data_IF_848704844295
#
_entry.id   IF_848704844295
#
_cell.length_a   1.000
_cell.length_b   1.000
_cell.length_c   1.000
_cell.angle_alpha   90.00
_cell.angle_beta   90.00
_cell.angle_gamma   90.00
#
_symmetry.space_group_name_H-M   'P 1'
#
loop_
_entity.id
_entity.type
_entity.pdbx_description
1 polymer ?
#
# COMPACT_ATOMS: atom_id res chain seq x y z
N UNK A 1 -25.29 7.84 32.42
CA UNK A 1 -25.51 6.35 31.52
C UNK A 1 -25.67 6.06 30.06
N UNK A 2 -26.68 6.83 29.83
CA UNK A 2 -26.99 6.41 28.33
C UNK A 2 -26.49 7.10 27.26
N UNK A 3 -25.79 8.67 27.81
CA UNK A 3 -24.71 9.53 26.62
C UNK A 3 -23.36 9.02 26.95
N UNK A 4 -23.17 8.46 27.90
CA UNK A 4 -21.78 7.23 28.13
C UNK A 4 -21.49 6.22 27.04
N UNK A 5 -22.67 5.31 27.12
CA UNK A 5 -23.30 4.44 26.04
C UNK A 5 -22.61 4.81 24.60
N UNK A 6 -23.50 5.91 24.38
CA UNK A 6 -23.82 6.48 22.98
C UNK A 6 -22.46 7.18 22.35
N UNK A 7 -21.43 7.79 24.01
CA UNK A 7 -20.18 8.30 22.92
C UNK A 7 -19.33 7.06 22.64
N UNK A 8 -19.53 5.98 24.25
CA UNK A 8 -18.53 4.54 23.55
C UNK A 8 -18.85 4.02 22.59
N UNK A 9 -20.13 3.89 21.95
CA UNK A 9 -20.68 3.40 20.72
C UNK A 9 -19.92 3.99 19.81
N UNK A 10 -20.08 5.55 19.69
CA UNK A 10 -19.88 6.16 18.41
C UNK A 10 -18.26 6.23 18.61
N UNK A 11 -17.65 6.03 19.51
CA UNK A 11 -15.97 5.54 19.39
C UNK A 11 -15.85 4.19 19.21
N UNK A 12 -16.55 3.47 19.08
CA UNK A 12 -16.21 1.88 19.08
C UNK A 12 -16.59 1.80 17.26
N UNK A 13 -17.84 2.14 16.97
CA UNK A 13 -18.30 2.83 15.54
C UNK A 13 -17.26 3.32 15.22
N UNK A 14 -16.15 4.17 15.30
CA UNK A 14 -15.23 4.55 14.62
C UNK A 14 -13.91 3.90 15.02
N UNK A 15 -13.90 3.41 15.76
CA UNK A 15 -12.71 2.30 15.94
C UNK A 15 -12.68 1.27 15.21
N UNK A 16 -13.78 0.50 15.24
CA UNK A 16 -14.24 -0.55 14.08
C UNK A 16 -13.47 -0.08 12.82
N UNK A 17 -12.40 -1.04 12.47
CA UNK A 17 -11.68 -1.33 11.16
C UNK A 17 -12.82 -1.57 10.00
N UNK A 18 -13.35 -0.18 9.35
CA UNK A 18 -14.28 0.18 8.23
C UNK A 18 -12.97 -1.32 7.70
N UNK A 19 -13.57 -2.54 7.29
CA UNK A 19 -13.06 -3.39 5.99
C UNK A 19 -12.27 -2.60 5.00
N UNK A 20 -11.48 -1.88 5.02
CA UNK A 20 -10.30 -0.91 3.94
C UNK A 20 -10.25 -1.68 3.04
N UNK A 21 -11.07 -2.77 1.88
CA UNK A 21 -10.11 -3.46 0.77
C UNK A 21 -9.44 -2.26 -0.09
N UNK A 22 -8.34 -1.90 1.12
CA UNK A 22 -6.91 -1.75 0.14
C UNK A 22 -6.42 -3.02 -0.59
N UNK A 23 -6.68 -2.88 -2.15
CA UNK A 23 -6.27 -3.79 -3.03
C UNK A 23 -5.17 -4.72 -2.23
N UNK A 24 -4.70 -5.99 -2.35
CA UNK A 24 -3.72 -6.48 -1.92
C UNK A 24 -2.25 -5.96 -2.54
N UNK A 25 -2.34 -6.04 -3.74
CA UNK A 25 -1.63 -6.06 -5.03
C UNK A 25 -1.36 -5.17 -5.74
N UNK A 26 -1.77 -3.09 -4.93
CA UNK A 26 -1.84 -1.99 -5.00
C UNK A 26 -1.40 -1.66 -6.84
N UNK A 27 -1.32 -0.50 -6.97
CA UNK A 27 -0.24 -0.17 -8.55
C UNK A 27 1.06 0.03 -8.59
N UNK A 28 1.52 -0.64 -7.89
CA UNK A 28 2.85 -0.88 -7.85
C UNK A 28 3.55 -2.11 -8.18
N UNK A 29 2.71 -3.05 -7.76
CA UNK A 29 3.44 -4.78 -8.15
C UNK A 29 3.47 -4.96 -9.64
N UNK A 30 4.38 -6.14 -9.17
CA UNK A 30 4.93 -6.82 -10.79
C UNK A 30 4.31 -8.25 -10.26
N UNK A 31 3.07 -8.80 -10.78
CA UNK A 31 2.88 -10.28 -10.41
C UNK A 31 3.16 -11.58 -11.46
N UNK A 32 3.63 -12.69 -11.28
CA UNK A 32 4.12 -13.24 -11.87
C UNK A 32 3.35 -14.80 -11.49
N UNK A 33 3.39 -15.56 -12.31
CA UNK A 33 2.64 -17.30 -12.65
C UNK A 33 3.39 -18.00 -13.68
N UNK A 34 3.47 -19.00 -13.06
CA UNK A 34 4.56 -19.75 -14.18
C UNK A 34 3.42 -20.98 -13.85
N UNK A 35 3.89 -21.77 -15.06
CA UNK A 35 2.94 -23.09 -14.82
C UNK A 35 3.98 -23.80 -15.76
N UNK A 36 4.82 -25.33 -15.24
CA UNK A 36 5.88 -25.97 -16.00
C UNK A 36 4.94 -27.34 -16.10
N UNK A 37 4.70 -27.83 -17.48
CA UNK A 37 4.39 -29.00 -17.73
C UNK A 37 4.54 -30.05 -18.67
N UNK A 38 4.50 -30.64 -19.09
CA UNK A 38 4.79 -31.70 -19.98
C UNK A 38 4.08 -31.36 -21.37
N UNK A 39 4.18 -31.36 -22.73
CA UNK A 39 3.52 -31.31 -23.67
C UNK A 39 3.89 -32.08 -24.75
N UNK A 40 3.25 -32.92 -25.71
CA UNK A 40 4.20 -33.09 -27.05
C UNK A 40 5.60 -33.86 -26.29
N UNK A 41 5.44 -34.69 -25.47
CA UNK A 41 7.01 -35.62 -24.74
C UNK A 41 7.83 -34.18 -24.65
N UNK A 42 7.56 -32.54 -24.74
CA UNK A 42 8.33 -31.77 -24.37
C UNK A 42 8.47 -31.06 -22.85
N UNK A 43 8.80 -30.00 -22.36
CA UNK A 43 8.87 -29.52 -21.20
C UNK A 43 8.40 -28.14 -21.53
N UNK A 44 7.53 -27.85 -21.01
CA UNK A 44 6.99 -26.12 -21.49
C UNK A 44 7.10 -25.23 -20.25
N UNK A 45 6.77 -23.90 -20.52
CA UNK A 45 6.60 -23.06 -18.98
C UNK A 45 5.96 -21.74 -20.00
N UNK A 46 4.26 -22.35 -19.50
CA UNK A 46 3.79 -20.84 -19.24
C UNK A 46 3.66 -19.98 -18.47
N UNK A 47 4.60 -18.61 -19.05
CA UNK A 47 5.02 -17.57 -17.92
C UNK A 47 4.14 -16.30 -18.10
N UNK A 48 3.38 -16.12 -17.39
CA UNK A 48 2.50 -14.46 -17.23
C UNK A 48 3.06 -13.78 -16.15
N UNK A 49 3.61 -12.29 -16.97
CA UNK A 49 3.65 -11.38 -16.39
C UNK A 49 2.53 -10.42 -16.51
N UNK A 50 2.13 -9.63 -15.23
CA UNK A 50 0.86 -9.00 -14.87
C UNK A 50 1.70 -7.60 -14.08
N UNK A 51 1.77 -6.53 -14.85
CA UNK A 51 2.44 -5.00 -14.56
C UNK A 51 1.69 -4.14 -14.05
N UNK A 52 1.64 -3.80 -12.81
CA UNK A 52 -0.03 -2.67 -12.76
C UNK A 52 0.56 -1.14 -13.15
N UNK A 53 -0.21 -0.53 -13.00
CA UNK A 53 -0.08 0.68 -13.40
C UNK A 53 1.69 1.87 -13.24
N UNK A 54 1.86 1.82 -12.20
CA UNK A 54 3.27 2.17 -12.51
C UNK A 54 4.57 1.74 -13.08
N UNK A 55 4.45 0.04 -12.64
CA UNK A 55 5.72 -0.56 -13.44
C UNK A 55 5.73 -0.78 -14.64
N UNK A 56 4.02 -0.47 -15.57
CA UNK A 56 3.69 -0.23 -16.95
C UNK A 56 4.62 0.82 -17.54
N UNK A 57 3.94 2.34 -16.09
CA UNK A 57 4.56 3.59 -16.74
C UNK A 57 6.40 3.14 -17.00
N UNK A 58 6.78 3.00 -15.86
CA UNK A 58 8.41 2.88 -15.70
C UNK A 58 8.64 2.21 -17.04
N UNK A 59 8.16 0.88 -17.47
CA UNK A 59 8.86 -0.08 -18.23
C UNK A 59 8.87 0.73 -19.42
N UNK A 60 7.73 1.92 -19.97
CA UNK A 60 7.98 2.87 -20.78
C UNK A 60 7.01 1.95 -22.25
N UNK A 61 7.58 1.61 -23.34
CA UNK A 61 7.42 0.93 -24.62
C UNK A 61 7.77 -0.61 -24.31
N UNK A 62 6.57 -1.50 -24.14
CA UNK A 62 7.00 -2.96 -23.95
C UNK A 62 7.29 -3.61 -25.30
N UNK A 63 8.33 -4.02 -26.17
CA UNK A 63 9.04 -4.97 -26.83
C UNK A 63 8.46 -6.36 -26.45
N UNK A 64 7.61 -6.93 -26.73
CA UNK A 64 6.74 -8.64 -26.60
C UNK A 64 8.33 -9.57 -26.93
N UNK A 65 8.96 -9.45 -27.69
CA UNK A 65 9.88 -10.43 -28.33
C UNK A 65 11.26 -10.05 -27.53
N UNK A 66 11.95 -8.64 -26.98
CA UNK A 66 12.95 -8.62 -26.03
C UNK A 66 12.21 -8.93 -24.54
N UNK A 67 10.96 -8.82 -24.16
CA UNK A 67 10.97 -8.68 -22.38
C UNK A 67 10.91 -10.53 -22.13
N UNK A 68 10.04 -11.57 -24.02
CA UNK A 68 10.09 -12.75 -23.47
C UNK A 68 11.81 -12.96 -23.13
N UNK A 69 12.56 -13.10 -24.11
CA UNK A 69 13.91 -13.26 -23.85
C UNK A 69 14.43 -12.72 -22.60
N UNK A 70 14.32 -11.67 -22.17
CA UNK A 70 14.26 -11.57 -20.32
C UNK A 70 14.34 -12.21 -19.60
N UNK A 71 12.87 -12.77 -19.78
CA UNK A 71 11.33 -13.50 -18.97
C UNK A 71 12.39 -14.71 -19.23
N UNK A 72 12.82 -15.32 -20.29
CA UNK A 72 13.86 -16.90 -20.69
C UNK A 72 15.10 -16.93 -19.62
N UNK A 73 15.63 -15.66 -19.85
CA UNK A 73 16.89 -15.50 -18.95
C UNK A 73 16.98 -15.68 -17.58
N UNK A 74 15.86 -15.52 -17.18
CA UNK A 74 15.46 -15.50 -15.20
C UNK A 74 14.59 -16.49 -14.86
N UNK A 75 14.18 -17.53 -16.15
CA UNK A 75 13.47 -18.31 -15.66
C UNK A 75 14.53 -19.75 -15.61
N UNK A 76 14.45 -20.45 -14.77
CA UNK A 76 15.85 -21.30 -14.54
C UNK A 76 15.07 -22.81 -13.75
N UNK A 77 14.76 -23.58 -15.17
CA UNK A 77 14.39 -24.96 -15.19
C UNK A 77 15.85 -26.12 -15.46
N UNK A 78 15.77 -26.60 -14.56
CA UNK A 78 16.48 -27.99 -14.10
C UNK A 78 15.66 -29.71 -14.39
N UNK A 79 16.27 -30.24 -15.00
CA UNK A 79 15.73 -32.00 -15.31
C UNK A 79 17.29 -32.67 -14.89
N UNK A 80 16.57 -33.47 -14.14
CA UNK A 80 17.63 -34.50 -13.41
C UNK A 80 18.39 -33.92 -13.19
N UNK A 81 19.50 -32.61 -12.12
CA UNK A 81 19.87 -31.45 -12.14
C UNK A 81 20.40 -31.14 -12.96
N UNK A 82 20.37 -31.02 -13.94
CA UNK A 82 21.06 -30.48 -15.42
C UNK A 82 19.80 -29.37 -16.22
N UNK A 83 20.93 -28.14 -15.88
CA UNK A 83 20.09 -26.92 -16.16
C UNK A 83 19.56 -27.09 -17.99
N UNK A 84 18.37 -27.00 -18.10
CA UNK A 84 17.89 -26.90 -19.34
C UNK A 84 17.47 -25.63 -19.72
N UNK A 85 17.67 -25.97 -20.89
CA UNK A 85 17.48 -24.23 -21.76
C UNK A 85 16.25 -24.12 -22.24
N UNK A 86 15.30 -23.08 -21.74
CA UNK A 86 14.64 -22.45 -22.26
C UNK A 86 14.19 -21.35 -23.11
N UNK A 87 13.45 -21.43 -24.70
CA UNK A 87 13.34 -20.69 -25.63
C UNK A 87 11.94 -20.24 -26.19
N UNK A 88 11.99 -18.88 -25.75
CA UNK A 88 10.66 -17.88 -26.44
C UNK A 88 10.13 -18.64 -27.27
N UNK A 89 8.45 -19.45 -27.73
CA UNK A 89 8.11 -19.37 -28.87
C UNK A 89 7.16 -19.50 -29.16
N UNK A 90 6.09 -18.03 -28.53
CA UNK A 90 5.12 -17.38 -28.40
C UNK A 90 4.58 -16.17 -27.57
N UNK A 91 4.42 -15.43 -27.73
CA UNK A 91 4.05 -14.45 -26.67
C UNK A 91 2.58 -13.76 -27.08
N UNK A 92 2.18 -13.34 -26.10
CA UNK A 92 0.81 -12.04 -26.25
C UNK A 92 0.50 -11.51 -25.21
N UNK A 93 0.80 -10.03 -26.05
CA UNK A 93 0.38 -8.69 -24.74
C UNK A 93 -0.47 -7.69 -25.18
N UNK A 94 -1.02 -7.63 -23.78
CA UNK A 94 -1.85 -6.63 -23.64
C UNK A 94 -1.84 -5.16 -22.88
N UNK A 95 -2.29 -4.31 -23.43
CA UNK A 95 -2.09 -3.00 -22.71
C UNK A 95 -3.58 -2.85 -21.66
N UNK A 96 -4.19 -3.12 -21.12
CA UNK A 96 -5.83 -3.07 -20.13
C UNK A 96 -5.72 -1.85 -19.90
N UNK A 97 -7.05 -1.17 -19.91
CA UNK A 97 -6.89 0.25 -18.90
C UNK A 97 -6.57 0.03 -17.78
N UNK A 98 -6.03 0.66 -17.32
CA UNK A 98 -5.96 0.94 -15.48
C UNK A 98 -6.53 1.69 -14.81
N UNK A 99 -5.99 2.55 -13.69
CA UNK A 99 -6.43 3.79 -12.53
C UNK A 99 -5.69 4.46 -13.46
N UNK A 100 -6.86 5.85 -13.60
CA UNK A 100 -6.49 7.32 -13.67
C UNK A 100 -6.03 7.73 -15.25
N UNK A 101 -6.80 6.76 -15.91
CA UNK A 101 -5.91 6.56 -17.42
C UNK A 101 -4.82 5.68 -18.16
N UNK A 102 -3.78 5.03 -17.13
CA UNK A 102 -2.70 4.81 -17.12
C UNK A 102 -3.26 3.44 -17.90
N UNK A 103 -2.24 2.69 -18.01
CA UNK A 103 -2.21 0.98 -18.97
C UNK A 103 -1.80 0.43 -17.96
N UNK A 104 -2.18 -1.27 -17.25
CA UNK A 104 -1.69 -2.03 -16.78
C UNK A 104 -1.00 -3.06 -18.30
N UNK A 105 0.32 -3.71 -17.86
CA UNK A 105 0.69 -4.63 -18.79
C UNK A 105 0.38 -5.93 -18.46
N UNK A 106 -0.40 -6.52 -19.24
CA UNK A 106 -0.14 -8.49 -19.18
C UNK A 106 0.54 -8.70 -20.72
N UNK A 107 1.78 -9.81 -20.14
CA UNK A 107 2.24 -10.13 -21.27
C UNK A 107 2.39 -11.86 -20.48
N UNK A 108 1.94 -12.90 -21.78
CA UNK A 108 2.27 -14.07 -21.77
C UNK A 108 2.91 -14.64 -22.55
N UNK A 109 4.01 -15.63 -22.25
CA UNK A 109 5.22 -16.11 -22.74
C UNK A 109 5.01 -17.77 -22.70
N UNK A 110 5.20 -18.31 -24.00
CA UNK A 110 5.35 -19.34 -24.03
C UNK A 110 6.70 -19.91 -24.11
N UNK A 111 7.61 -20.53 -23.11
CA UNK A 111 8.71 -21.18 -23.32
C UNK A 111 8.71 -22.69 -23.43
N UNK A 112 9.66 -22.92 -24.42
CA UNK A 112 9.80 -24.31 -25.02
C UNK A 112 11.23 -24.86 -24.30
N UNK A 113 11.05 -26.23 -23.65
CA UNK A 113 12.48 -26.95 -23.23
C UNK A 113 12.79 -28.48 -24.13
N UNK A 114 13.34 -28.80 -23.47
CA UNK A 114 13.99 -30.09 -24.21
C UNK A 114 12.97 -31.25 -23.75
N UNK A 115 12.81 -32.08 -24.56
CA UNK A 115 12.35 -33.53 -24.32
C UNK A 115 12.42 -33.81 -23.30
N UNK A 116 11.20 -34.70 -22.82
CA UNK A 116 11.11 -35.81 -21.89
C UNK A 116 10.17 -37.01 -22.18
N UNK A 117 10.91 -37.62 -22.39
CA UNK A 117 10.41 -39.22 -22.48
C UNK A 117 10.01 -40.54 -21.67
N UNK A 118 10.52 -39.85 -19.78
CA UNK A 118 10.33 -40.56 -19.08
C UNK A 118 10.27 -39.62 -17.66
N UNK A 119 10.15 -40.38 -16.62
CA UNK A 119 9.60 -39.50 -15.57
C UNK A 119 10.81 -39.39 -14.85
N UNK A 120 10.74 -37.32 -14.66
CA UNK A 120 12.35 -36.75 -14.85
C UNK A 120 11.72 -35.87 -13.66
N UNK A 121 12.75 -35.53 -12.89
CA UNK A 121 13.22 -34.55 -11.64
C UNK A 121 13.28 -33.20 -12.10
N UNK A 122 12.35 -32.42 -11.56
CA UNK A 122 12.10 -31.30 -12.27
C UNK A 122 12.37 -29.87 -10.87
N UNK A 123 13.33 -29.45 -11.28
CA UNK A 123 13.63 -28.20 -9.72
C UNK A 123 12.84 -26.63 -11.14
N UNK A 124 12.05 -25.68 -10.97
CA UNK A 124 12.12 -24.55 -11.39
C UNK A 124 11.96 -23.74 -10.48
N UNK A 125 13.00 -22.46 -11.18
CA UNK A 125 12.87 -21.41 -10.14
C UNK A 125 13.01 -20.06 -10.97
N UNK A 126 12.05 -18.72 -10.60
CA UNK A 126 11.66 -18.02 -11.45
C UNK A 126 12.86 -16.41 -10.95
N UNK A 127 14.05 -16.17 -11.12
CA UNK A 127 14.38 -14.95 -10.74
C UNK A 127 13.75 -13.74 -10.89
N UNK A 128 12.83 -13.97 -11.78
CA UNK A 128 12.91 -12.24 -12.93
C UNK A 128 12.08 -11.68 -12.00
N UNK A 129 12.39 -10.19 -11.91
CA UNK A 129 11.57 -9.18 -10.92
C UNK A 129 11.95 -9.72 -8.94
N UNK A 130 12.94 -10.27 -8.78
CA UNK A 130 12.90 -10.86 -7.20
C UNK A 130 13.23 -10.07 -6.42
N UNK A 131 13.29 -8.79 -6.17
CA UNK A 131 13.10 -7.72 -5.34
C UNK A 131 11.81 -6.84 -5.56
N UNK A 132 10.59 -7.58 -6.26
CA UNK A 132 9.66 -6.40 -6.35
C UNK A 132 8.35 -7.01 -5.99
N UNK A 133 7.41 -6.37 -5.28
CA UNK A 133 6.25 -6.88 -4.94
C UNK A 133 5.39 -7.25 -5.71
N UNK A 134 4.51 -7.87 -5.20
CA UNK A 134 3.32 -8.94 -5.84
C UNK A 134 3.27 -10.21 -5.52
N UNK A 135 2.30 -10.67 -6.50
CA UNK A 135 1.71 -12.40 -6.37
C UNK A 135 3.12 -12.96 -7.19
N UNK A 136 3.50 -14.01 -6.57
CA UNK A 136 4.42 -14.60 -6.92
C UNK A 136 3.84 -16.04 -6.92
N UNK A 137 3.53 -17.13 -8.09
CA UNK A 137 2.92 -18.04 -8.00
C UNK A 137 3.74 -19.19 -9.02
N UNK A 138 3.99 -20.46 -8.62
CA UNK A 138 4.61 -21.75 -9.75
C UNK A 138 3.85 -22.80 -9.39
N UNK A 139 3.24 -23.26 -10.67
CA UNK A 139 2.32 -24.51 -10.36
C UNK A 139 3.52 -25.58 -11.58
N UNK A 140 3.30 -26.97 -10.98
CA UNK A 140 3.94 -27.97 -11.70
C UNK A 140 2.40 -28.99 -11.98
N UNK A 141 2.18 -28.97 -13.81
CA UNK A 141 1.63 -30.04 -14.39
C UNK A 141 0.51 -29.13 -15.08
N UNK A 142 -0.16 -29.99 -15.97
CA UNK A 142 -1.31 -29.10 -16.74
C UNK A 142 -2.41 -29.15 -16.03
N UNK A 143 -2.84 -30.46 -15.11
CA UNK A 143 -4.08 -29.96 -14.30
C UNK A 143 -4.22 -29.96 -13.10
N UNK A 144 -2.59 -29.18 -12.44
CA UNK A 144 -2.45 -28.13 -11.21
C UNK A 144 -3.39 -27.00 -11.10
N UNK A 145 -4.35 -26.88 -10.30
CA UNK A 145 -5.29 -25.94 -9.92
C UNK A 145 -4.33 -24.14 -9.69
N UNK A 146 -3.94 -22.94 -10.21
CA UNK A 146 -3.78 -22.11 -9.72
C UNK A 146 -4.59 -21.10 -8.75
N UNK A 147 -4.02 -20.63 -7.39
CA UNK A 147 -5.12 -19.98 -6.53
C UNK A 147 -5.14 -18.75 -7.52
N UNK A 148 -4.67 -17.89 -8.60
CA UNK A 148 -4.97 -16.85 -8.93
C UNK A 148 -5.55 -16.87 -10.18
N UNK A 149 -5.49 -17.99 -10.44
CA UNK A 149 -6.36 -18.38 -11.87
C UNK A 149 -5.56 -17.79 -13.05
N UNK A 150 -4.20 -18.12 -13.04
CA UNK A 150 -3.25 -17.83 -14.02
C UNK A 150 -3.48 -15.75 -14.12
N UNK A 151 -3.41 -15.34 -12.64
CA UNK A 151 -3.39 -13.85 -12.57
C UNK A 151 -4.82 -13.31 -13.36
N UNK A 152 -5.89 -13.93 -13.17
CA UNK A 152 -6.94 -13.50 -13.57
C UNK A 152 -8.07 -12.99 -12.79
N UNK A 153 -7.76 -14.16 -11.14
CA UNK A 153 -8.48 -13.49 -10.51
C UNK A 153 -8.04 -13.78 -9.25
N UNK A 154 -7.79 -12.84 -8.31
CA UNK A 154 -7.07 -13.05 -6.86
C UNK A 154 -8.18 -13.72 -5.79
N UNK A 155 -7.47 -14.39 -4.24
CA UNK A 155 -8.00 -15.03 -3.54
C UNK A 155 -8.74 -13.49 -2.53
N UNK A 156 -9.90 -13.36 -2.27
CA UNK A 156 -10.34 -12.33 -1.51
C UNK A 156 -10.11 -12.32 -0.27
N UNK A 157 -9.45 -13.46 0.24
CA UNK A 157 -8.92 -13.17 1.68
C UNK A 157 -7.46 -13.15 2.05
N UNK A 158 -7.45 -11.30 1.55
CA UNK A 158 -6.39 -10.79 2.15
C UNK A 158 -5.77 -10.40 3.29
N UNK A 159 -6.12 -10.91 4.34
CA UNK A 159 -5.45 -11.20 5.47
C UNK A 159 -3.72 -11.48 5.29
N UNK A 160 -3.84 -12.24 4.67
CA UNK A 160 -2.34 -13.30 4.21
C UNK A 160 -1.57 -12.50 3.36
N UNK A 161 -0.55 -11.72 3.48
CA UNK A 161 0.46 -11.43 2.22
C UNK A 161 0.34 -12.12 0.73
N UNK A 162 1.11 -11.47 -0.43
CA UNK A 162 0.43 -12.07 -1.73
C UNK A 162 1.60 -13.28 -1.45
N UNK A 163 0.97 -14.43 -2.16
CA UNK A 163 1.86 -15.59 -2.72
C UNK A 163 3.51 -15.59 -2.92
N UNK A 164 4.18 -15.91 -2.38
CA UNK A 164 5.87 -15.61 -2.98
C UNK A 164 6.08 -16.84 -3.04
N UNK A 165 6.08 -17.60 -3.98
CA UNK A 165 6.23 -18.85 -4.45
C UNK A 165 7.18 -18.81 -5.65
N UNK A 166 8.88 -18.77 -5.31
CA UNK A 166 9.42 -18.56 -6.36
C UNK A 166 10.55 -19.85 -6.79
N UNK A 167 10.16 -20.76 -6.13
CA UNK A 167 11.06 -22.21 -6.67
C UNK A 167 9.94 -23.04 -6.36
N UNK A 168 10.53 -24.26 -7.14
CA UNK A 168 9.61 -25.84 -7.26
C UNK A 168 10.18 -26.36 -7.37
N UNK A 169 10.07 -27.79 -6.79
CA UNK A 169 10.65 -29.25 -7.59
C UNK A 169 9.57 -29.88 -7.39
N UNK A 170 9.65 -31.08 -8.35
CA UNK A 170 8.99 -32.11 -7.95
C UNK A 170 9.34 -33.46 -9.34
N UNK A 171 8.28 -33.88 -10.00
CA UNK A 171 8.17 -35.03 -10.83
C UNK A 171 7.31 -34.93 -12.15
N UNK A 172 8.29 -34.66 -13.32
CA UNK A 172 7.01 -34.29 -14.57
C UNK A 172 7.21 -35.93 -14.86
N UNK A 173 6.00 -35.71 -15.70
CA UNK A 173 5.84 -37.26 -16.31
C UNK A 173 5.65 -37.04 -18.25
N UNK A 174 6.15 -37.76 -19.01
CA UNK A 174 5.33 -37.66 -20.03
C UNK A 174 4.38 -37.36 -20.51
N UNK A 175 3.91 -37.10 -21.25
CA UNK A 175 2.74 -36.12 -21.93
C UNK A 175 2.37 -36.13 -22.88
N UNK A 176 1.49 -36.15 -23.98
CA UNK A 176 1.08 -36.38 -25.22
C UNK A 176 0.33 -35.41 -25.21
N UNK A 177 0.05 -34.13 -26.11
CA UNK A 177 -1.32 -33.25 -26.27
C UNK A 177 -0.76 -32.50 -26.61
N UNK A 178 -1.58 -31.19 -27.04
CA UNK A 178 -1.08 -30.14 -27.51
C UNK A 178 -0.25 -29.02 -26.86
N UNK A 179 0.52 -28.54 -26.93
CA UNK A 179 1.28 -27.15 -26.09
C UNK A 179 0.24 -26.35 -25.29
N UNK A 180 0.50 -25.67 -23.95
CA UNK A 180 -0.32 -24.67 -23.34
C UNK A 180 -0.39 -23.84 -24.63
N UNK A 181 -1.58 -22.95 -24.87
CA UNK A 181 -2.13 -22.00 -25.63
C UNK A 181 -2.25 -21.09 -24.71
N UNK A 182 -1.61 -19.45 -25.53
CA UNK A 182 -1.70 -18.71 -25.05
C UNK A 182 -3.16 -17.89 -24.86
N UNK A 183 -3.10 -17.15 -23.89
CA UNK A 183 -4.73 -15.90 -23.72
C UNK A 183 -5.46 -15.24 -25.36
N UNK A 184 -6.39 -14.95 -25.49
CA UNK A 184 -6.75 -14.24 -26.36
C UNK A 184 -7.99 -13.34 -26.24
N UNK A 185 -7.99 -12.37 -26.80
CA UNK A 185 -8.85 -11.68 -26.24
C UNK A 185 -9.51 -10.91 -25.31
N UNK A 186 -10.83 -11.17 -24.62
CA UNK A 186 -11.20 -10.93 -23.45
C UNK A 186 -10.22 -11.33 -22.00
N UNK A 187 -9.57 -12.49 -22.59
CA UNK A 187 -8.64 -13.71 -21.21
C UNK A 187 -7.09 -12.97 -21.30
N UNK A 188 -6.90 -12.18 -22.14
CA UNK A 188 -5.64 -11.26 -22.25
C UNK A 188 -5.65 -10.06 -20.72
N UNK A 189 -7.24 -9.69 -20.69
CA UNK A 189 -7.21 -8.27 -19.66
C UNK A 189 -7.36 -9.32 -18.48
N UNK A 190 -6.41 -8.31 -17.53
CA UNK A 190 -6.72 -8.71 -15.79
C UNK A 190 -8.32 -8.16 -15.29
N UNK A 191 -8.72 -8.94 -14.54
CA UNK A 191 -9.79 -8.73 -13.76
C UNK A 191 -10.01 -7.22 -13.21
N UNK A 192 -10.78 -6.25 -13.12
CA UNK A 192 -10.75 -4.85 -12.86
C UNK A 192 -9.86 -5.14 -11.46
N UNK A 193 -9.03 -3.83 -11.34
CA UNK A 193 -8.35 -3.92 -10.13
C UNK A 193 -9.41 -2.68 -9.66
N UNK A 194 -10.09 -3.31 -8.50
CA UNK A 194 -11.43 -2.51 -7.39
C UNK A 194 -10.60 -1.75 -6.55
N UNK A 195 -10.93 -0.30 -6.59
CA UNK A 195 -11.51 0.44 -5.39
C UNK A 195 -10.17 1.66 -5.16
N UNK A 196 -9.07 1.88 -5.40
CA UNK A 196 -8.45 3.01 -5.45
C UNK A 196 -8.65 4.01 -6.77
N UNK A 197 -9.07 3.34 -7.63
CA UNK A 197 -8.95 3.23 -8.84
C UNK A 197 -10.01 5.08 -9.17
N UNK A 198 -10.79 5.34 -7.98
CA UNK A 198 -12.28 6.48 -7.94
C UNK A 198 -11.24 7.46 -8.01
N UNK A 199 -10.71 7.97 -7.61
CA UNK A 199 -10.01 9.34 -7.40
C UNK A 199 -9.14 9.78 -8.10
N UNK A 200 -8.41 8.47 -8.86
CA UNK A 200 -7.03 7.99 -10.42
C UNK A 200 -8.09 8.68 -11.20
N UNK A 201 -9.73 7.66 -11.40
CA UNK A 201 -10.36 7.95 -12.61
C UNK A 201 -10.62 9.37 -13.03
N UNK A 202 -10.53 10.23 -11.70
CA UNK A 202 -11.20 11.91 -12.14
C UNK A 202 -10.26 12.49 -13.28
N UNK A 203 -8.94 12.05 -12.97
CA UNK A 203 -7.82 13.06 -13.87
C UNK A 203 -7.83 12.12 -15.63
N UNK A 204 -8.60 10.83 -15.63
CA UNK A 204 -8.43 10.47 -16.96
C UNK A 204 -9.98 10.75 -17.74
N UNK A 205 -10.44 11.81 -17.60
CA UNK A 205 -12.17 12.37 -17.99
C UNK A 205 -11.40 12.95 -19.26
N UNK A 206 -12.30 12.79 -20.58
CA UNK A 206 -11.70 12.88 -21.58
C UNK A 206 -12.10 14.24 -22.12
N UNK A 207 -13.32 15.20 -21.38
CA UNK A 207 -14.11 16.05 -21.73
C UNK A 207 -13.48 17.16 -20.02
N UNK A 208 -13.04 17.73 -20.55
CA UNK A 208 -13.04 19.30 -19.38
C UNK A 208 -13.79 20.16 -19.52
N UNK A 209 -14.84 20.18 -18.99
CA UNK A 209 -15.99 21.60 -19.10
C UNK A 209 -15.62 21.66 -17.48
N UNK A 210 -16.39 23.00 -17.28
CA UNK A 210 -16.29 23.80 -16.62
C UNK A 210 -16.47 23.14 -14.87
N UNK A 211 -18.35 22.24 -15.66
CA UNK A 211 -19.10 21.66 -14.68
C UNK A 211 -18.22 20.23 -14.01
N UNK A 212 -17.58 19.60 -15.23
CA UNK A 212 -16.62 18.59 -14.51
C UNK A 212 -15.19 18.79 -13.66
N UNK A 213 -14.66 19.77 -14.18
CA UNK A 213 -14.12 19.99 -13.44
C UNK A 213 -14.03 20.73 -11.53
N UNK A 214 -15.20 21.15 -11.67
CA UNK A 214 -15.85 21.55 -10.54
C UNK A 214 -15.97 20.42 -9.66
N UNK A 215 -16.91 19.42 -9.99
CA UNK A 215 -17.55 18.12 -9.89
C UNK A 215 -16.73 17.11 -9.06
N UNK A 216 -15.42 17.43 -10.30
CA UNK A 216 -14.18 16.70 -10.00
C UNK A 216 -13.04 17.21 -8.84
N UNK A 217 -13.41 18.47 -8.84
CA UNK A 217 -12.44 18.53 -7.51
C UNK A 217 -13.09 18.88 -6.33
N UNK A 218 -14.76 18.61 -6.19
CA UNK A 218 -15.64 18.12 -5.03
C UNK A 218 -15.71 16.91 -4.54
N UNK A 219 -15.54 16.24 -5.64
CA UNK A 219 -15.35 14.48 -5.17
C UNK A 219 -13.92 14.24 -4.94
N UNK A 220 -12.59 14.88 -5.38
CA UNK A 220 -11.25 14.74 -4.98
C UNK A 220 -11.15 15.12 -3.06
N UNK A 221 -11.86 16.23 -2.96
CA UNK A 221 -12.29 16.79 -1.95
C UNK A 221 -12.53 16.05 -0.76
N UNK A 222 -13.65 15.31 -1.26
CA UNK A 222 -14.71 14.51 -0.36
C UNK A 222 -13.70 12.95 -0.11
N UNK A 223 -13.18 13.05 -0.99
CA UNK A 223 -12.02 11.98 -1.38
C UNK A 223 -10.97 11.61 -0.36
N UNK A 224 -10.41 12.85 -0.02
CA UNK A 224 -9.55 12.96 0.72
C UNK A 224 -9.62 13.19 2.47
N UNK A 225 -11.37 13.46 2.52
CA UNK A 225 -12.13 13.29 3.79
C UNK A 225 -12.00 12.06 4.16
N UNK A 226 -12.61 11.25 3.26
CA UNK A 226 -12.77 9.96 3.55
C UNK A 226 -11.67 9.10 3.68
N UNK A 227 -10.75 9.75 2.50
CA UNK A 227 -9.30 8.78 3.15
C UNK A 227 -8.93 9.20 4.74
N UNK A 228 -8.84 10.10 5.21
CA UNK A 228 -8.54 10.74 6.34
C UNK A 228 -9.08 9.70 7.57
N UNK A 229 -10.39 9.12 7.17
CA UNK A 229 -11.07 8.57 7.99
C UNK A 229 -11.19 7.43 7.78
N UNK A 230 -10.55 6.64 6.63
CA UNK A 230 -10.38 5.28 6.88
C UNK A 230 -8.94 5.02 7.55
N UNK A 231 -8.69 3.89 8.71
CA UNK A 231 -7.73 3.55 9.72
C UNK A 231 -6.62 3.63 8.88
N UNK A 232 -5.55 4.62 9.73
CA UNK A 232 -4.24 4.28 9.00
C UNK A 232 -3.39 5.36 10.29
N UNK A 233 -1.95 4.36 10.49
CA UNK A 233 -1.21 4.25 11.34
C UNK A 233 -0.45 6.26 11.96
N UNK A 234 -0.60 6.93 10.43
CA UNK A 234 -0.66 8.41 11.62
C UNK A 234 -1.45 8.88 12.09
N UNK A 235 -2.92 8.51 11.68
CA UNK A 235 -4.17 9.66 11.93
C UNK A 235 -4.52 9.01 13.44
N UNK A 236 -4.21 7.94 14.38
CA UNK A 236 -4.61 7.11 15.13
C UNK A 236 -3.71 7.58 16.20
N UNK A 237 -2.28 8.28 15.73
CA UNK A 237 -1.18 8.99 16.84
C UNK A 237 -1.58 10.91 16.73
N UNK A 238 -2.07 11.31 15.58
CA UNK A 238 -2.68 12.28 16.23
C UNK A 238 -3.62 12.45 17.32
N UNK A 239 -5.20 12.00 16.98
CA UNK A 239 -5.99 11.62 17.33
C UNK A 239 -5.32 11.50 19.08
N UNK A 240 -4.51 10.64 19.15
CA UNK A 240 -4.05 9.72 20.59
C UNK A 240 -3.22 10.92 21.27
N UNK A 241 -2.48 11.48 20.11
CA UNK A 241 -1.26 13.01 20.91
C UNK A 241 -2.49 13.93 21.58
N UNK A 242 -3.09 14.36 20.96
CA UNK A 242 -4.18 15.06 21.34
C UNK A 242 -5.05 14.92 22.65
N UNK A 243 -5.42 13.54 22.61
CA UNK A 243 -6.03 13.40 23.77
C UNK A 243 -5.21 13.17 25.22
N UNK A 244 -4.03 12.61 24.58
CA UNK A 244 -3.28 12.40 25.40
C UNK A 244 -2.73 13.98 26.61
N UNK A 245 -2.34 15.13 25.50
CA UNK A 245 -1.77 16.29 26.18
C UNK A 245 -2.81 17.42 26.44
N UNK A 246 -3.13 18.28 26.89
CA UNK A 246 -3.66 19.56 27.09
C UNK A 246 -3.80 19.97 25.82
N UNK A 247 -3.74 19.46 24.46
CA UNK A 247 -4.75 20.06 23.06
C UNK A 247 -5.38 20.99 23.50
N UNK A 248 -5.35 22.35 22.70
CA UNK A 248 -6.28 23.10 22.18
C UNK A 248 -6.61 22.74 20.53
N UNK A 249 -7.94 23.07 20.33
CA UNK A 249 -8.45 23.73 18.63
C UNK A 249 -7.51 23.85 18.10
N UNK A 250 -6.31 25.10 18.41
CA UNK A 250 -5.65 25.07 17.67
C UNK A 250 -4.24 24.01 17.24
N UNK A 251 -3.98 23.61 17.92
CA UNK A 251 -3.15 22.23 18.19
C UNK A 251 -3.72 21.11 17.25
N UNK A 252 -5.03 21.28 17.50
CA UNK A 252 -5.86 20.22 16.17
C UNK A 252 -5.47 21.01 14.54
N UNK A 253 -5.70 21.80 14.71
CA UNK A 253 -5.93 22.94 13.53
C UNK A 253 -4.02 22.69 12.68
N UNK A 254 -3.16 22.95 14.06
CA UNK A 254 -1.93 23.36 13.49
C UNK A 254 -1.79 21.52 13.07
N UNK A 255 -1.90 20.89 13.85
CA UNK A 255 -1.55 19.66 13.98
C UNK A 255 -1.91 18.62 12.30
N UNK A 256 -3.42 19.32 11.68
CA UNK A 256 -3.66 19.11 10.65
C UNK A 256 -2.90 19.63 9.09
N UNK A 257 -2.83 20.68 9.72
CA UNK A 257 -2.36 21.46 8.45
C UNK A 257 -0.34 20.69 8.01
N UNK A 258 -0.39 20.89 9.28
CA UNK A 258 1.46 19.73 9.41
C UNK A 258 1.43 18.14 8.65
N UNK A 259 0.59 17.93 9.07
CA UNK A 259 0.56 16.79 8.51
C UNK A 259 -0.10 16.40 7.08
N UNK A 260 -1.24 17.48 6.93
CA UNK A 260 -1.73 17.64 4.89
C UNK A 260 -0.15 17.91 4.69
N UNK A 261 0.27 18.94 4.61
CA UNK A 261 1.52 19.07 4.04
C UNK A 261 3.04 18.40 3.89
N UNK A 262 2.98 18.19 4.64
CA UNK A 262 4.01 16.52 4.48
C UNK A 262 3.70 15.65 3.53
N UNK A 263 2.27 15.06 4.03
CA UNK A 263 1.99 14.38 2.82
C UNK A 263 1.90 14.84 1.83
N UNK A 264 1.44 16.18 1.19
CA UNK A 264 1.41 16.20 0.05
C UNK A 264 2.49 16.51 -0.57
N UNK A 265 3.78 17.17 0.36
CA UNK A 265 5.07 17.41 -0.20
C UNK A 265 5.89 16.09 -0.61
N UNK A 266 5.51 14.60 0.66
CA UNK A 266 5.98 13.77 -0.03
C UNK A 266 5.27 12.86 -1.31
N UNK A 267 4.21 13.24 -1.64
CA UNK A 267 3.49 12.84 -2.88
C UNK A 267 4.14 13.34 -3.64
N UNK A 268 4.54 15.03 -4.09
CA UNK A 268 5.17 15.47 -4.95
C UNK A 268 6.54 15.42 -4.86
N UNK A 269 7.28 15.21 -3.79
CA UNK A 269 8.96 13.87 -3.75
C UNK A 269 8.68 12.72 -4.11
N UNK A 270 8.07 11.88 -4.26
CA UNK A 270 7.76 10.16 -4.55
C UNK A 270 7.49 10.49 -6.08
N UNK A 271 6.65 11.46 -6.90
CA UNK A 271 6.06 11.49 -7.87
C UNK A 271 7.18 11.83 -8.76
N UNK A 272 8.50 13.02 -7.92
CA UNK A 272 9.84 13.63 -8.90
C UNK A 272 10.72 12.42 -8.54
N UNK A 273 10.89 11.80 -7.68
CA UNK A 273 11.90 10.90 -7.53
C UNK A 273 11.46 9.69 -8.40
N UNK A 274 10.54 9.22 -8.37
CA UNK A 274 9.84 8.15 -9.62
C UNK A 274 9.67 8.70 -11.00
N UNK A 275 9.65 9.95 -11.45
CA UNK A 275 9.72 10.43 -12.62
C UNK A 275 11.26 10.27 -12.86
N UNK A 276 12.31 11.33 -12.05
CA UNK A 276 13.62 11.16 -12.35
C UNK A 276 14.53 10.12 -12.36
N UNK A 277 14.30 9.08 -11.56
CA UNK A 277 15.05 8.17 -11.24
C UNK A 277 14.14 6.62 -11.60
N UNK A 278 13.67 6.51 -12.69
CA UNK A 278 12.36 5.58 -12.86
C UNK A 278 12.99 4.07 -13.44
N UNK A 279 14.55 4.65 -13.54
CA UNK A 279 15.03 3.38 -14.33
C UNK A 279 16.52 3.16 -13.08
N UNK A 280 16.70 3.48 -11.98
CA UNK A 280 17.53 3.15 -11.09
C UNK A 280 16.60 3.04 -9.52
N UNK A 281 16.01 3.74 -9.41
CA UNK A 281 15.00 3.60 -7.88
C UNK A 281 13.71 3.19 -8.51
N UNK A 282 13.52 2.53 -7.53
CA UNK A 282 11.52 1.40 -7.59
C UNK A 282 11.23 1.71 -6.10
N UNK A 283 10.00 2.87 -6.38
CA UNK A 283 9.33 3.25 -5.34
C UNK A 283 8.81 2.33 -4.42
N UNK A 284 8.77 1.08 -4.58
CA UNK A 284 8.64 0.01 -3.82
C UNK A 284 9.63 -0.74 -2.62
N UNK A 285 10.72 0.07 -3.21
CA UNK A 285 11.93 -0.13 -1.99
C UNK A 285 12.14 0.99 -1.31
N UNK A 286 11.27 2.37 -1.36
CA UNK A 286 11.53 3.54 -0.43
C UNK A 286 10.23 3.30 0.42
N UNK A 287 9.02 3.01 -0.09
CA UNK A 287 8.20 2.43 1.37
C UNK A 287 8.17 1.81 2.18
N UNK A 288 9.35 0.72 2.47
CA UNK A 288 9.57 -0.05 3.69
C UNK A 288 10.46 1.16 4.34
N UNK A 289 11.57 1.61 3.87
CA UNK A 289 12.18 2.73 4.72
C UNK A 289 11.47 3.97 5.07
N UNK A 290 10.39 4.41 4.51
CA UNK A 290 9.45 5.38 4.81
C UNK A 290 9.09 4.80 5.93
N UNK A 291 8.52 3.76 6.17
CA UNK A 291 7.66 3.17 6.96
C UNK A 291 8.70 2.68 8.08
N UNK A 292 9.87 2.38 8.11
CA UNK A 292 10.57 2.29 8.94
C UNK A 292 10.94 3.63 10.01
N UNK A 293 11.57 4.84 9.26
CA UNK A 293 11.66 5.86 9.74
C UNK A 293 10.55 6.54 10.11
N UNK A 294 9.12 6.13 10.25
CA UNK A 294 7.99 6.75 10.61
C UNK A 294 8.03 6.43 11.86
N UNK A 295 7.99 4.52 12.15
CA UNK A 295 7.73 3.65 13.08
C UNK A 295 8.46 4.05 14.03
N UNK A 296 9.83 4.26 13.60
CA UNK A 296 10.78 4.53 14.72
C UNK A 296 10.31 6.06 15.42
N UNK A 297 10.25 7.07 14.83
CA UNK A 297 9.95 8.38 15.56
C UNK A 297 8.60 8.21 16.37
N UNK A 298 7.51 7.55 15.73
CA UNK A 298 6.32 7.49 16.78
C UNK A 298 6.78 6.46 17.98
N UNK A 299 7.81 5.34 17.85
CA UNK A 299 8.29 5.15 19.18
C UNK A 299 9.28 5.65 19.68
N UNK A 300 9.65 6.56 19.43
CA UNK A 300 10.64 7.33 20.40
C UNK A 300 9.21 8.73 20.71
N UNK A 301 8.25 9.28 20.09
CA UNK A 301 7.24 9.89 20.75
C UNK A 301 6.42 9.40 22.10
N UNK A 302 6.14 8.02 21.35
CA UNK A 302 5.51 6.98 22.44
C UNK A 302 6.45 7.17 23.78
N UNK A 303 7.70 6.61 24.11
CA UNK A 303 8.52 6.42 25.11
C UNK A 303 8.50 7.87 25.43
N UNK A 304 8.61 8.76 25.16
CA UNK A 304 9.45 10.07 25.54
C UNK A 304 7.66 10.69 26.08
N UNK A 305 6.78 9.94 25.82
CA UNK A 305 5.31 10.38 26.20
C UNK A 305 4.99 9.79 27.62
N UNK A 306 5.45 8.57 27.38
CA UNK A 306 5.15 7.21 28.49
C UNK A 306 6.13 7.42 29.81
N UNK A 307 7.37 7.44 29.30
CA UNK A 307 8.33 7.88 30.64
C UNK A 307 7.79 9.11 31.41
N UNK A 308 7.71 10.17 30.54
CA UNK A 308 7.46 11.59 31.38
C UNK A 308 6.44 11.11 32.29
N UNK A 309 5.16 10.29 31.72
CA UNK A 309 4.05 9.71 32.66
C UNK A 309 4.63 9.13 33.82
N UNK A 310 5.32 8.09 33.59
CA UNK A 310 5.82 7.33 34.80
C UNK A 310 6.59 8.25 35.63
N UNK A 311 7.08 8.77 35.29
CA UNK A 311 8.38 9.96 36.12
C UNK A 311 7.62 10.87 37.01
N UNK A 312 6.16 11.57 36.24
CA UNK A 312 5.22 12.65 37.12
C UNK A 312 4.64 11.26 38.13
N UNK A 313 4.16 10.24 37.94
CA UNK A 313 3.72 9.47 39.03
C UNK A 313 4.29 8.44 40.12
N UNK A 314 6.01 8.86 39.91
CA UNK A 314 7.09 8.58 40.96
C UNK A 314 7.13 9.88 42.04
N UNK A 315 7.30 11.14 41.44
CA UNK A 315 7.34 12.06 42.01
C UNK A 315 6.23 12.77 42.83
N UNK A 316 5.00 12.22 42.46
CA UNK A 316 3.57 12.43 43.49
C UNK A 316 3.36 11.58 44.53
N UNK A 317 4.65 10.62 44.99
CA UNK A 317 4.44 9.90 46.62
C UNK A 317 5.26 11.03 47.61
N UNK A 318 5.89 12.24 46.95
CA UNK A 318 6.18 13.28 48.32
C UNK A 318 6.07 14.54 47.67
N UNK A 319 5.54 15.32 48.13
CA UNK A 319 5.85 17.18 48.21
C UNK A 319 4.48 17.25 47.12
N UNK A 320 4.00 18.61 47.90
CA UNK A 320 3.09 19.46 47.11
C UNK A 320 3.56 20.93 46.32
N UNK A 321 4.12 20.20 45.27
CA UNK A 321 4.75 21.35 44.37
C UNK A 321 3.94 21.70 43.20
N UNK A 322 3.27 22.94 42.85
CA UNK A 322 2.61 23.11 41.82
C UNK A 322 3.33 23.03 40.45
N UNK A 323 2.76 22.10 39.65
CA UNK A 323 3.61 21.88 38.26
C UNK A 323 2.91 21.93 37.43
N UNK A 324 3.52 23.59 36.76
CA UNK A 324 2.66 23.84 35.46
C UNK A 324 3.22 22.65 34.33
N UNK A 325 1.68 22.14 33.90
CA UNK A 325 2.09 21.12 33.33
C UNK A 325 2.13 21.62 31.92
N UNK A 326 3.20 21.30 31.42
CA UNK A 326 4.04 21.72 29.37
C UNK A 326 2.75 21.68 28.92
N UNK A 327 2.28 22.84 28.03
CA UNK A 327 1.57 22.71 26.90
C UNK A 327 2.31 21.91 25.74
N UNK A 328 1.86 21.41 24.52
CA UNK A 328 2.23 20.88 23.95
C UNK A 328 3.09 21.95 22.86
N UNK A 329 4.74 21.66 22.91
CA UNK A 329 6.33 22.10 22.52
C UNK A 329 5.60 22.01 21.06
N UNK A 330 6.05 23.47 20.23
CA UNK A 330 6.10 23.35 19.06
C UNK A 330 6.94 22.16 18.50
N UNK A 331 7.94 22.08 18.73
CA UNK A 331 8.44 20.77 18.56
C UNK A 331 8.40 19.62 18.54
N UNK A 332 7.51 18.86 18.96
CA UNK A 332 6.64 17.76 19.19
C UNK A 332 5.31 17.87 18.85
N UNK A 333 4.73 19.00 18.39
CA UNK A 333 3.98 18.90 17.40
C UNK A 333 4.25 18.49 15.96
N UNK A 334 5.37 19.62 15.35
CA UNK A 334 6.14 19.15 14.69
C UNK A 334 6.54 17.52 14.18
N UNK A 335 6.98 16.63 15.07
CA UNK A 335 7.52 15.69 15.22
C UNK A 335 6.24 14.37 14.80
N UNK A 336 5.01 14.83 15.23
CA UNK A 336 4.31 14.18 15.65
C UNK A 336 3.54 14.52 14.38
N UNK A 337 3.48 15.63 13.68
CA UNK A 337 3.27 15.51 12.24
C UNK A 337 3.14 15.18 10.59
N UNK A 338 5.08 15.54 11.24
CA UNK A 338 6.02 14.93 10.45
C UNK A 338 5.70 13.34 10.01
N UNK A 339 5.87 13.01 11.30
CA UNK A 339 5.75 10.97 11.51
C UNK A 339 4.30 10.89 10.68
N UNK A 340 3.36 11.50 11.43
CA UNK A 340 2.13 10.88 10.12
C UNK A 340 1.59 11.23 9.20
N UNK A 341 2.24 12.17 8.22
CA UNK A 341 2.13 12.88 7.11
C UNK A 341 3.28 11.91 5.96
N UNK A 342 4.84 11.88 6.81
CA UNK A 342 5.68 11.32 6.26
C UNK A 342 5.16 10.40 5.15
N UNK A 343 4.31 9.65 4.93
CA UNK A 343 3.62 8.62 3.75
C UNK A 343 2.96 9.21 2.82
N UNK A 344 3.21 8.92 1.85
CA UNK A 344 2.15 9.66 0.71
C UNK A 344 1.38 8.55 0.20
N UNK A 345 0.40 9.07 0.01
CA UNK A 345 -0.65 8.00 -0.65
C UNK A 345 -0.70 7.26 -1.79
N UNK A 346 -0.47 6.16 -2.06
CA UNK A 346 -0.49 5.34 -3.51
C UNK A 346 -1.34 5.81 -4.35
N UNK A 347 -2.98 6.21 -3.81
CA UNK A 347 -3.69 6.91 -5.26
C UNK A 347 -3.31 8.23 -5.30
N UNK A 348 -2.83 9.41 -4.72
CA UNK A 348 -2.36 10.82 -5.52
C UNK A 348 -0.82 10.31 -6.13
N UNK A 349 -0.29 9.45 -5.57
CA UNK A 349 1.06 9.28 -6.56
C UNK A 349 0.48 8.65 -8.33
N UNK A 350 0.04 7.51 -8.29
CA UNK A 350 -1.05 7.57 -9.35
C UNK A 350 -1.74 8.80 -10.06
N UNK A 351 -2.60 9.09 -9.19
CA UNK A 351 -3.22 10.59 -10.05
C UNK A 351 -2.02 11.64 -10.09
N UNK A 352 -0.64 12.21 -9.93
CA UNK A 352 0.37 12.58 -10.37
C UNK A 352 1.18 12.26 -12.01
N UNK A 353 1.20 10.56 -11.81
CA UNK A 353 1.84 10.17 -12.63
C UNK A 353 0.99 9.92 -14.20
N UNK A 354 -0.80 9.89 -13.50
CA UNK A 354 -1.60 10.15 -14.72
C UNK A 354 -1.51 11.31 -15.16
N UNK A 355 -1.46 12.30 -14.48
CA UNK A 355 -1.73 13.53 -14.99
C UNK A 355 -0.01 14.31 -15.97
N UNK A 356 0.49 13.93 -15.53
CA UNK A 356 2.11 13.86 -16.03
C UNK A 356 1.88 13.12 -18.22
N UNK A 357 1.60 11.81 -18.02
CA UNK A 357 1.25 10.89 -18.72
C UNK A 357 0.46 11.66 -19.73
N UNK A 358 -0.76 12.21 -19.44
CA UNK A 358 -1.71 12.62 -20.19
C UNK A 358 -1.40 14.14 -20.23
N UNK A 359 -0.66 14.76 -20.38
CA UNK A 359 -0.12 15.89 -20.39
C UNK A 359 -1.32 17.22 -19.77
N UNK A 360 -1.84 16.33 -18.39
CA UNK A 360 -2.93 17.50 -17.62
C UNK A 360 -2.55 17.34 -16.30
N UNK A 361 -0.87 18.00 -16.30
CA UNK A 361 -0.30 18.26 -14.96
C UNK A 361 -0.92 19.60 -14.22
N UNK A 362 -1.61 20.50 -14.80
CA UNK A 362 -1.91 21.69 -13.77
C UNK A 362 -3.09 21.05 -12.93
N UNK A 363 -3.70 20.47 -14.10
CA UNK A 363 -5.30 19.99 -13.46
C UNK A 363 -5.04 18.91 -12.58
N UNK A 364 -4.10 18.01 -12.51
CA UNK A 364 -3.57 16.80 -11.76
C UNK A 364 -3.07 17.43 -9.90
N UNK A 365 -2.27 18.70 -10.14
CA UNK A 365 -1.88 19.41 -9.02
C UNK A 365 -3.17 19.64 -8.53
N UNK A 366 -4.16 20.62 -9.19
CA UNK A 366 -5.08 21.12 -8.16
C UNK A 366 -6.20 19.99 -7.59
N UNK A 367 -5.77 18.73 -8.37
CA UNK A 367 -6.93 17.64 -8.01
C UNK A 367 -6.07 17.35 -6.64
N UNK A 368 -5.06 17.48 -6.68
CA UNK A 368 -4.30 16.99 -5.33
C UNK A 368 -4.18 17.74 -3.82
N UNK A 369 -4.57 19.12 -4.36
CA UNK A 369 -4.46 20.54 -3.64
C UNK A 369 -6.25 20.30 -3.13
N UNK A 370 -7.06 19.86 -3.64
CA UNK A 370 -7.93 19.87 -3.02
C UNK A 370 -8.42 18.43 -2.49
N UNK A 371 -7.86 17.39 -3.10
CA UNK A 371 -7.71 16.01 -1.55
C UNK A 371 -6.95 16.52 -0.36
N UNK A 372 -6.22 17.20 -0.90
CA UNK A 372 -5.14 17.12 0.71
C UNK A 372 -6.01 18.20 1.43
N UNK A 373 -7.00 18.89 0.84
CA UNK A 373 -7.83 20.40 1.70
C UNK A 373 -8.96 19.71 2.08
N UNK A 374 -9.75 18.30 2.07
CA UNK A 374 -10.53 17.23 2.35
C UNK A 374 -9.49 16.64 3.45
N UNK A 375 -8.08 16.33 3.47
CA UNK A 375 -7.74 15.48 4.18
C UNK A 375 -7.43 16.75 5.59
N UNK A 376 -6.91 17.50 4.95
CA UNK A 376 -6.69 18.57 6.45
C UNK A 376 -8.22 18.88 7.49
N UNK A 377 -9.22 18.89 6.65
CA UNK A 377 -10.19 19.26 6.99
C UNK A 377 -10.74 18.25 8.00
N UNK A 378 -10.49 17.24 7.59
CA UNK A 378 -11.53 15.43 8.51
C UNK A 378 -9.88 15.48 9.73
N UNK A 379 -8.73 15.38 9.24
CA UNK A 379 -7.92 15.36 10.40
C UNK A 379 -8.11 16.47 11.77
N UNK A 380 -8.53 17.50 11.20
CA UNK A 380 -8.62 19.08 12.15
C UNK A 380 -10.18 18.54 12.70
N UNK A 381 -10.53 18.15 12.09
CA UNK A 381 -12.26 17.71 12.47
C UNK A 381 -12.46 16.55 13.71
N UNK A 382 -11.25 15.42 13.55
CA UNK A 382 -10.85 14.43 14.50
C UNK A 382 -10.13 15.09 15.88
N UNK A 383 -8.71 16.01 15.30
CA UNK A 383 -8.37 16.00 16.24
C UNK A 383 -9.56 17.58 17.08
N UNK A 384 -10.47 18.04 16.80
CA UNK A 384 -11.13 18.87 17.90
C UNK A 384 -12.24 18.12 18.12
N UNK A 385 -12.81 16.91 17.42
CA UNK A 385 -13.65 16.43 18.19
C UNK A 385 -12.71 15.65 19.48
N UNK A 386 -11.78 14.96 19.22
CA UNK A 386 -11.41 14.48 20.57
C UNK A 386 -10.78 15.60 21.78
N UNK A 387 -10.98 17.01 21.69
CA UNK A 387 -10.53 17.83 22.73
C UNK A 387 -11.77 18.29 23.22
N UNK A 388 -12.60 18.21 22.32
CA UNK A 388 -14.08 18.78 22.93
C UNK A 388 -14.53 17.44 23.96
N UNK A 389 -14.33 16.42 23.01
CA UNK A 389 -14.44 14.75 24.07
C UNK A 389 -14.18 14.97 25.62
N UNK A 390 -13.12 15.32 25.57
CA UNK A 390 -12.32 15.29 26.76
C UNK A 390 -12.70 16.37 27.66
N UNK A 391 -12.98 17.85 26.75
CA UNK A 391 -13.28 18.91 27.56
C UNK A 391 -14.90 18.67 28.70
N UNK A 392 -15.80 17.70 27.53
CA UNK A 392 -17.17 17.11 28.23
C UNK A 392 -17.19 16.29 29.55
N UNK A 393 -16.13 15.47 28.69
CA UNK A 393 -15.47 14.34 29.94
C UNK A 393 -15.28 14.70 31.44
N UNK A 394 -14.56 15.79 31.64
CA UNK A 394 -13.91 16.45 32.42
C UNK A 394 -15.07 17.14 33.51
N UNK A 395 -16.13 17.65 32.34
CA UNK A 395 -16.86 18.64 33.06
C UNK A 395 -17.96 17.70 33.76
N UNK A 396 -18.06 16.36 33.37
CA UNK A 396 -19.20 15.33 33.93
C UNK A 396 -19.05 14.56 35.26
N UNK A 397 -17.53 15.16 36.07
CA UNK A 397 -17.41 14.60 37.00
C UNK A 397 -16.51 13.39 37.50
N UNK A 398 -16.74 12.66 36.23
CA UNK A 398 -15.91 11.74 36.21
C UNK A 398 -14.61 10.85 37.15
N UNK A 399 -14.37 11.32 38.25
CA UNK A 399 -13.28 11.29 39.27
C UNK A 399 -13.09 9.66 38.81
N UNK A 400 -13.23 8.87 38.17
CA UNK A 400 -12.92 7.49 38.35
C UNK A 400 -11.63 7.27 38.17
N UNK A 401 -10.93 6.03 38.67
CA UNK A 401 -9.72 5.51 38.24
C UNK A 401 -9.32 5.44 36.71
N UNK A 402 -10.25 5.65 35.45
CA UNK A 402 -10.29 5.19 33.92
C UNK A 402 -9.67 6.87 33.72
N UNK A 403 -10.68 7.44 33.95
CA UNK A 403 -9.98 8.37 33.39
C UNK A 403 -8.99 9.01 34.02
N UNK A 404 -8.55 8.49 34.78
CA UNK A 404 -6.76 8.68 35.36
C UNK A 404 -5.88 7.66 34.59
N UNK A 405 -6.50 6.67 34.04
CA UNK A 405 -5.60 5.87 33.05
C UNK A 405 -5.77 6.32 31.18
N UNK A 406 -6.40 7.22 30.77
CA UNK A 406 -6.88 7.41 29.94
C UNK A 406 -5.32 7.94 28.62
N UNK A 407 -4.56 9.03 29.69
CA UNK A 407 -3.74 9.20 29.31
C UNK A 407 -2.31 8.71 29.06
N UNK A 408 -2.35 7.80 29.93
CA UNK A 408 -1.13 6.39 29.87
C UNK A 408 -1.42 5.24 28.78
N UNK A 409 -2.91 5.15 29.03
CA UNK A 409 -3.72 4.31 27.46
C UNK A 409 -3.13 4.78 26.19
N UNK A 410 -3.25 6.14 26.22
CA UNK A 410 -2.96 6.49 24.63
C UNK A 410 -1.79 6.77 24.62
N UNK A 411 -0.66 7.05 25.25
CA UNK A 411 0.61 6.92 25.56
C UNK A 411 1.43 5.35 24.97
N UNK A 412 0.50 4.29 25.69
CA UNK A 412 0.75 2.68 25.35
C UNK A 412 0.38 2.35 24.17
N UNK A 413 -0.62 3.10 23.50
CA UNK A 413 -1.10 2.77 21.87
C UNK A 413 -0.11 3.21 20.82
N UNK A 414 0.22 4.36 21.21
CA UNK A 414 0.66 5.00 20.27
C UNK A 414 2.30 4.09 20.06
N UNK A 415 2.71 3.94 21.56
CA UNK A 415 3.88 2.72 21.53
C UNK A 415 3.76 1.43 20.86
N UNK A 416 2.96 0.70 20.87
CA UNK A 416 2.51 -0.27 20.28
C UNK A 416 2.34 -0.26 18.64
N UNK A 417 1.57 0.98 18.70
CA UNK A 417 1.25 1.24 16.63
C UNK A 417 2.88 1.49 16.42
N UNK A 418 3.68 2.55 16.90
CA UNK A 418 4.75 2.63 16.35
C UNK A 418 5.82 1.28 16.38
N UNK A 419 5.88 0.48 17.31
CA UNK A 419 6.13 -1.03 17.43
C UNK A 419 5.81 -1.70 16.43
N UNK A 420 5.02 -1.77 16.13
CA UNK A 420 4.03 -2.81 15.25
C UNK A 420 4.52 -2.13 13.70
N UNK A 421 4.60 -0.87 13.53
CA UNK A 421 5.03 -0.40 12.08
C UNK A 421 6.48 -0.95 11.90
N UNK A 422 7.47 -0.50 12.96
CA UNK A 422 9.29 -0.99 13.04
C UNK A 422 9.48 -2.18 12.68
N UNK A 423 8.51 -3.08 13.41
CA UNK A 423 8.32 -4.63 13.35
C UNK A 423 8.29 -5.39 11.96
N UNK A 424 6.95 -4.55 11.27
CA UNK A 424 6.66 -4.90 10.10
C UNK A 424 7.52 -4.15 8.86
N UNK A 425 8.42 -3.10 8.94
CA UNK A 425 8.96 -2.68 8.31
C UNK A 425 10.38 -3.44 8.09
N UNK A 426 10.92 -3.96 9.37
CA UNK A 426 12.60 -4.53 9.17
C UNK A 426 12.53 -5.80 8.11
N UNK A 427 11.84 -6.83 7.74
CA UNK A 427 11.82 -7.46 7.46
C UNK A 427 12.06 -7.51 5.80
N UNK A 428 11.67 -5.91 5.72
CA UNK A 428 11.54 -5.66 4.27
C UNK A 428 12.93 -4.78 3.88
N UNK A 429 13.38 -4.18 4.66
CA UNK A 429 14.63 -3.50 4.26
C UNK A 429 15.70 -4.19 4.66
N UNK A 430 15.51 -5.11 5.26
CA UNK A 430 16.86 -6.29 5.32
C UNK A 430 16.73 -7.08 4.18
#
# INVERSE_FOLDING_TARGET
>A
MKRAIALLAVFAALAAPAAASAHPLGNFTINRFSRVQVADHRAYVLYVLDMAEIPTYQAGRIDARSYANHIASGARLRLDGRRARLTPVATALAHPKGAGGLHTTRLEVLLKGPRVDQATAVAYTDTNYAGRIGWKEIVLGARTRSESNELRAYPKNLLQSPLDVTSVSGKLRPAAGPPPRLSSGRALTAPDRVADSAFASLIGKEHLSALVILASLAAAFFWGMAHALSPGHGKTIVAAYLVGRRGTPWHAAALGLIVTATHTIGVFALGLVTLALSQFIVPEQLYPWLNLISGVLVVGIGAAVFRNRLRHRRAHAGEHHHHHHEAPSRGSLLTVGISGGLLPCPSALVVLLAAISLHRLAYGLILIVAFSAGLALSITGIGLVAVVAKQAFRRASFDGRLVRLLPAASALVILVAGLAMTVRALPKVS
#
